data_IF_085581556446
#
_entry.id   IF_085581556446
#
_cell.length_a   1.000
_cell.length_b   1.000
_cell.length_c   1.000
_cell.angle_alpha   90.00
_cell.angle_beta   90.00
_cell.angle_gamma   90.00
#
_symmetry.space_group_name_H-M   'P 1'
#
loop_
_entity.id
_entity.type
_entity.pdbx_description
1 polymer ?
#
# COMPACT_ATOMS: atom_id res chain seq x y z
N UNK A 1 -17.04 -19.05 22.02
CA UNK A 1 -15.60 -17.24 22.20
C UNK A 1 -16.74 -16.82 22.52
N UNK A 2 -15.84 -15.73 23.93
CA UNK A 2 -15.99 -15.03 24.37
C UNK A 2 -16.50 -13.98 23.87
N UNK A 3 -17.85 -13.48 23.69
CA UNK A 3 -18.24 -12.02 22.72
C UNK A 3 -17.23 -11.06 23.69
N UNK A 4 -17.53 -10.93 25.30
CA UNK A 4 -16.40 -9.78 26.18
C UNK A 4 -14.94 -9.62 25.12
N UNK A 5 -14.20 -10.49 24.60
CA UNK A 5 -12.87 -10.10 24.34
C UNK A 5 -12.89 -10.03 22.75
N UNK A 6 -13.83 -9.89 22.02
CA UNK A 6 -14.16 -9.33 20.73
C UNK A 6 -14.30 -8.03 20.51
N UNK A 7 -15.62 -7.62 21.49
CA UNK A 7 -15.78 -6.08 22.32
C UNK A 7 -14.56 -5.16 22.58
N UNK A 8 -13.81 -5.82 23.69
CA UNK A 8 -12.58 -5.55 24.20
C UNK A 8 -11.21 -5.00 22.48
N UNK A 9 -11.28 -5.95 22.18
CA UNK A 9 -10.32 -5.78 20.82
C UNK A 9 -11.09 -4.76 19.80
N UNK A 10 -11.97 -5.31 19.79
CA UNK A 10 -12.83 -3.79 18.32
C UNK A 10 -12.67 -2.56 19.25
N UNK A 11 -12.75 -2.34 20.44
CA UNK A 11 -12.91 -0.87 21.21
C UNK A 11 -11.65 -0.68 20.63
N UNK A 12 -10.23 -1.35 20.94
CA UNK A 12 -8.99 -1.11 21.23
C UNK A 12 -8.48 -0.13 19.90
N UNK A 13 -8.85 -1.22 18.69
CA UNK A 13 -9.19 -1.50 17.05
C UNK A 13 -9.73 0.78 17.14
N UNK A 14 -10.62 1.19 17.47
CA UNK A 14 -11.12 1.75 17.36
C UNK A 14 -10.61 3.27 18.31
N UNK A 15 -9.84 2.88 19.38
CA UNK A 15 -8.66 3.89 20.05
C UNK A 15 -7.74 4.18 19.67
N UNK A 16 -7.01 3.39 18.75
CA UNK A 16 -5.88 3.28 18.11
C UNK A 16 -6.23 4.61 16.94
N UNK A 17 -7.13 4.78 16.45
CA UNK A 17 -7.63 5.87 15.42
C UNK A 17 -7.42 7.42 16.12
N UNK A 18 -7.99 7.43 17.11
CA UNK A 18 -8.42 8.44 17.79
C UNK A 18 -7.48 9.13 18.24
N UNK A 19 -6.17 8.85 18.07
CA UNK A 19 -4.78 9.44 18.38
C UNK A 19 -3.78 9.85 17.13
N UNK A 20 -4.47 9.67 15.68
CA UNK A 20 -3.98 9.80 14.72
C UNK A 20 -4.86 11.41 13.76
N UNK A 21 -5.98 11.82 14.37
CA UNK A 21 -6.01 13.09 13.45
C UNK A 21 -5.38 14.10 13.05
N UNK A 22 -4.21 14.30 13.67
CA UNK A 22 -3.02 15.42 13.73
C UNK A 22 -2.01 14.65 12.37
N UNK A 23 -1.53 13.55 11.88
CA UNK A 23 -0.75 12.83 11.06
C UNK A 23 -1.11 12.91 9.89
N UNK A 24 -2.52 12.86 9.28
CA UNK A 24 -3.29 12.74 7.73
C UNK A 24 -2.60 14.07 6.96
N UNK A 25 -1.85 14.89 7.18
CA UNK A 25 -1.83 16.11 6.59
C UNK A 25 -0.27 16.00 6.28
N UNK A 26 0.73 15.24 6.71
CA UNK A 26 2.21 15.62 6.30
C UNK A 26 2.17 14.39 5.39
N UNK A 27 1.98 14.82 4.23
CA UNK A 27 2.46 13.49 3.11
C UNK A 27 4.16 14.03 2.57
N UNK A 28 4.60 12.96 2.96
CA UNK A 28 6.67 13.44 2.65
C UNK A 28 6.55 14.00 0.99
N UNK A 29 6.04 13.56 0.37
CA UNK A 29 6.23 13.83 -1.56
C UNK A 29 5.73 15.41 -1.35
N UNK A 30 4.90 16.22 0.04
CA UNK A 30 4.98 17.79 -0.21
C UNK A 30 6.21 18.18 0.29
N UNK A 31 7.01 17.76 0.75
CA UNK A 31 8.49 18.28 1.11
C UNK A 31 9.29 18.26 -0.13
N UNK A 32 8.96 17.90 -1.10
CA UNK A 32 10.19 17.80 -2.29
C UNK A 32 9.13 18.77 -3.05
N UNK A 33 10.19 20.17 -3.18
CA UNK A 33 9.84 21.02 -4.04
C UNK A 33 10.44 20.75 -5.60
N UNK A 34 9.47 20.71 -6.39
CA UNK A 34 10.05 20.25 -7.75
C UNK A 34 8.67 21.13 -9.10
N UNK A 35 9.46 22.17 -9.70
CA UNK A 35 8.39 22.99 -10.60
C UNK A 35 8.36 22.07 -11.94
N UNK A 36 8.34 20.58 -12.21
CA UNK A 36 8.38 19.48 -13.18
C UNK A 36 6.97 19.34 -13.40
N UNK A 37 6.46 19.82 -14.34
CA UNK A 37 4.62 18.89 -14.54
C UNK A 37 5.02 17.95 -14.62
N UNK A 38 5.54 16.88 -15.11
CA UNK A 38 5.09 15.14 -14.85
C UNK A 38 5.25 15.01 -13.81
N UNK A 39 6.24 15.63 -12.30
CA UNK A 39 6.31 15.60 -10.97
C UNK A 39 5.21 16.03 -10.23
N UNK A 40 4.82 17.02 -11.04
CA UNK A 40 3.39 17.60 -10.03
C UNK A 40 1.94 16.65 -10.45
N UNK A 41 1.89 15.93 -11.74
CA UNK A 41 1.15 15.59 -11.77
C UNK A 41 1.20 13.89 -11.40
N UNK A 42 1.79 13.52 -11.19
CA UNK A 42 2.30 12.43 -10.30
C UNK A 42 1.77 12.78 -9.00
N UNK A 43 2.47 13.46 -7.90
CA UNK A 43 1.79 13.90 -6.80
C UNK A 43 0.57 13.59 -6.76
N UNK A 44 0.05 14.58 -7.48
CA UNK A 44 -1.51 15.07 -7.41
C UNK A 44 -2.19 13.59 -7.79
N UNK A 45 -1.67 12.25 -8.43
CA UNK A 45 -2.11 10.99 -8.76
C UNK A 45 -1.99 10.18 -7.53
N UNK A 46 -1.43 10.13 -6.60
CA UNK A 46 -0.86 9.35 -5.39
C UNK A 46 -1.49 10.21 -4.66
N UNK A 47 -1.92 11.14 -4.67
CA UNK A 47 -2.65 11.89 -2.93
C UNK A 47 -4.06 11.34 -3.38
N UNK A 48 -4.51 11.46 -4.46
CA UNK A 48 -5.79 11.26 -4.99
C UNK A 48 -6.73 9.13 -4.55
N UNK A 49 -5.04 8.84 -4.82
CA UNK A 49 -5.12 7.50 -4.68
C UNK A 49 -5.43 6.84 -3.17
N UNK A 50 -4.26 7.64 -2.20
CA UNK A 50 -4.03 7.51 -0.75
C UNK A 50 -5.44 8.22 0.03
N UNK A 51 -6.02 9.54 -0.70
CA UNK A 51 -7.33 9.90 0.09
C UNK A 51 -8.32 8.65 -0.52
N UNK A 52 -8.31 7.96 -1.79
CA UNK A 52 -9.62 6.40 -1.78
C UNK A 52 -9.17 5.47 -0.93
N UNK A 53 -7.93 5.32 -0.76
CA UNK A 53 -7.78 3.85 0.33
C UNK A 53 -8.14 4.41 1.63
N UNK A 54 -7.82 6.05 2.34
CA UNK A 54 -8.23 6.34 3.71
C UNK A 54 -9.76 5.95 3.78
N UNK A 55 -10.16 6.75 2.60
CA UNK A 55 -11.95 6.39 3.12
C UNK A 55 -12.15 5.21 2.63
N UNK A 56 -11.52 3.66 1.88
CA UNK A 56 -12.07 2.87 1.73
C UNK A 56 -11.81 2.02 3.29
N UNK A 57 -10.90 2.01 3.66
CA UNK A 57 -10.59 2.02 5.13
C UNK A 57 -11.65 2.42 5.86
N UNK A 58 -12.13 3.36 5.82
CA UNK A 58 -13.19 4.02 6.55
C UNK A 58 -14.33 2.99 6.24
N UNK A 59 -14.63 2.70 5.72
CA UNK A 59 -16.09 1.95 5.05
C UNK A 59 -15.76 0.55 5.68
N UNK A 60 -14.57 -0.29 5.60
CA UNK A 60 -14.54 -1.30 5.86
C UNK A 60 -14.57 -1.43 7.21
N UNK A 61 -13.94 -0.71 8.20
CA UNK A 61 -14.14 -0.22 9.73
C UNK A 61 -15.99 -0.20 10.05
N UNK A 62 -16.84 0.42 9.03
CA UNK A 62 -17.91 0.60 9.67
C UNK A 62 -18.55 -1.02 9.66
N UNK A 63 -18.18 -1.38 8.68
CA UNK A 63 -18.69 -2.46 7.94
C UNK A 63 -18.66 -3.33 9.02
N UNK A 64 -17.28 -3.37 9.94
CA UNK A 64 -17.29 -4.67 10.78
C UNK A 64 -18.11 -4.34 12.33
N UNK A 65 -17.85 -2.94 12.26
CA UNK A 65 -18.74 -2.52 13.90
C UNK A 65 -20.40 -2.61 13.76
N UNK A 66 -20.48 -1.78 12.82
CA UNK A 66 -22.14 -1.41 12.38
C UNK A 66 -23.42 -2.56 13.26
N UNK A 67 -23.03 -3.87 13.24
CA UNK A 67 -23.89 -4.66 13.76
C UNK A 67 -23.66 -4.96 15.23
N UNK A 68 -22.70 -4.90 15.49
CA UNK A 68 -22.23 -5.89 17.01
C UNK A 68 -21.73 -4.44 18.17
N UNK A 69 -22.01 -3.02 17.47
CA UNK A 69 -21.75 -1.22 17.99
C UNK A 69 -22.57 -0.87 18.84
N UNK A 70 -22.74 -0.08 19.76
CA UNK A 70 -23.67 0.77 20.26
C UNK A 70 -23.99 2.04 19.71
N UNK A 71 -24.81 2.37 19.43
CA UNK A 71 -25.38 3.85 19.20
C UNK A 71 -24.20 4.91 19.18
N UNK A 72 -23.71 4.60 20.28
CA UNK A 72 -22.76 5.89 20.67
C UNK A 72 -21.62 5.75 20.34
N UNK A 73 -20.94 4.25 20.12
CA UNK A 73 -19.73 4.17 19.88
C UNK A 73 -19.99 3.90 18.08
N UNK A 74 -20.58 4.25 17.13
CA UNK A 74 -21.03 4.10 15.62
C UNK A 74 -20.88 5.87 15.70
N UNK A 75 -21.41 6.57 16.69
CA UNK A 75 -21.67 8.11 16.44
C UNK A 75 -20.62 8.83 16.47
N UNK A 76 -19.34 8.42 17.35
CA UNK A 76 -18.38 8.58 17.89
C UNK A 76 -17.39 8.30 16.58
N UNK A 77 -17.30 7.39 16.18
CA UNK A 77 -16.61 6.85 14.67
C UNK A 77 -16.92 7.35 13.67
N UNK A 78 -18.17 7.52 13.49
CA UNK A 78 -18.50 8.46 12.30
C UNK A 78 -18.10 9.76 12.43
N UNK A 79 -18.24 10.59 13.52
CA UNK A 79 -17.41 11.84 13.88
C UNK A 79 -16.24 12.18 13.75
N UNK A 80 -15.37 11.22 14.10
CA UNK A 80 -13.86 11.44 13.55
C UNK A 80 -13.70 10.86 12.18
N UNK A 81 -14.39 9.81 10.95
CA UNK A 81 -14.14 9.71 9.86
C UNK A 81 -14.70 11.39 9.42
N UNK A 82 -15.71 11.96 9.98
CA UNK A 82 -16.09 13.47 9.09
C UNK A 82 -14.90 14.71 9.75
N UNK A 83 -14.18 14.70 10.63
CA UNK A 83 -13.01 14.90 10.88
C UNK A 83 -11.43 14.66 9.81
N UNK A 84 -11.78 13.63 9.80
CA UNK A 84 -10.26 12.79 8.60
C UNK A 84 -10.63 13.51 7.86
N UNK A 85 -11.89 13.54 6.84
CA UNK A 85 -12.59 14.13 5.58
C UNK A 85 -12.35 15.84 5.64
N UNK A 86 -12.51 16.70 6.98
CA UNK A 86 -12.14 17.82 6.52
C UNK A 86 -11.00 18.28 6.72
N UNK A 87 -9.48 17.33 7.17
CA UNK A 87 -8.51 17.47 7.47
C UNK A 87 -7.79 17.24 5.76
N UNK A 88 -8.61 16.07 5.21
CA UNK A 88 -8.33 15.41 3.51
C UNK A 88 -8.66 17.30 2.72
N UNK A 89 -9.61 17.32 3.06
CA UNK A 89 -10.09 18.36 2.12
C UNK A 89 -9.02 19.85 2.19
N UNK A 90 -8.12 19.91 3.20
CA UNK A 90 -6.80 20.86 3.36
C UNK A 90 -5.88 20.44 1.95
N UNK A 91 -5.88 19.26 1.41
CA UNK A 91 -4.52 19.20 0.70
C UNK A 91 -4.77 20.08 -0.62
N UNK A 92 -3.67 20.01 -1.07
CA UNK A 92 -3.73 21.02 -2.04
C UNK A 92 -3.29 20.00 -3.21
N UNK A 93 -4.09 20.33 -4.76
CA UNK A 93 -4.06 20.02 -5.89
C UNK A 93 -3.93 20.85 -7.09
N UNK A 94 -3.12 20.43 -7.70
CA UNK A 94 -2.51 21.65 -8.87
C UNK A 94 -3.43 21.42 -9.95
N UNK A 95 -4.19 20.37 -10.29
CA UNK A 95 -5.34 19.69 -10.93
C UNK A 95 -6.50 20.75 -10.13
N UNK A 96 -6.91 21.50 -11.16
CA UNK A 96 -8.59 21.77 -10.42
C UNK A 96 -9.53 20.99 -10.42
N UNK A 97 -9.60 20.36 -11.60
CA UNK A 97 -10.20 19.49 -11.81
C UNK A 97 -10.91 18.58 -11.22
N UNK A 98 -9.31 17.82 -10.85
CA UNK A 98 -9.37 16.79 -10.08
C UNK A 98 -9.49 17.01 -8.54
N UNK A 99 -8.88 18.54 -8.02
CA UNK A 99 -9.07 19.04 -7.12
C UNK A 99 -10.86 19.31 -6.31
N UNK A 100 -11.61 19.65 -7.45
CA UNK A 100 -13.20 19.67 -7.42
C UNK A 100 -13.93 18.47 -7.48
N UNK A 101 -13.74 17.57 -7.81
CA UNK A 101 -13.72 16.03 -7.97
C UNK A 101 -13.52 15.69 -6.19
N UNK A 102 -12.28 15.57 -6.04
CA UNK A 102 -11.64 15.17 -4.61
C UNK A 102 -12.53 15.98 -3.28
N UNK A 103 -12.92 17.41 -3.67
CA UNK A 103 -13.54 18.27 -3.11
C UNK A 103 -15.01 17.84 -2.60
N UNK A 104 -16.06 17.53 -3.81
CA UNK A 104 -17.22 17.30 -3.87
C UNK A 104 -17.09 15.07 -3.43
N UNK A 105 -16.18 14.70 -3.59
CA UNK A 105 -16.19 13.20 -3.04
C UNK A 105 -16.14 13.11 -1.58
N UNK A 106 -15.51 14.05 -0.89
CA UNK A 106 -15.21 14.74 0.57
C UNK A 106 -16.54 14.76 1.13
N UNK A 107 -16.79 15.62 0.48
CA UNK A 107 -18.04 16.45 0.49
C UNK A 107 -19.42 15.40 1.25
N UNK A 108 -19.41 14.91 -0.20
CA UNK A 108 -20.79 14.03 -0.14
C UNK A 108 -20.42 12.59 1.19
N UNK A 109 -18.97 12.42 1.08
CA UNK A 109 -18.82 11.54 1.80
C UNK A 109 -19.01 11.81 3.47
N UNK A 110 -18.51 13.00 3.22
CA UNK A 110 -19.22 13.62 5.29
C UNK A 110 -20.14 13.66 4.93
N UNK A 111 -20.91 14.06 4.16
CA UNK A 111 -22.70 13.98 4.36
C UNK A 111 -23.83 12.97 4.30
N UNK A 112 -22.92 11.58 3.99
CA UNK A 112 -23.70 10.20 4.28
C UNK A 112 -23.14 10.17 5.81
N UNK A 113 -21.93 10.58 6.40
CA UNK A 113 -21.46 10.10 7.85
C UNK A 113 -22.65 10.72 8.43
N UNK A 114 -23.12 12.28 8.19
CA UNK A 114 -23.61 12.81 8.67
C UNK A 114 -25.31 12.57 9.04
N UNK A 115 -25.69 12.17 7.77
CA UNK A 115 -26.85 11.24 8.00
C UNK A 115 -27.45 10.44 8.55
N UNK A 116 -25.81 9.32 8.60
CA UNK A 116 -26.27 7.83 9.30
C UNK A 116 -26.01 7.97 10.75
N UNK A 117 -25.39 9.28 11.04
CA UNK A 117 -24.94 9.45 12.84
C UNK A 117 -26.64 10.26 13.16
N UNK A 118 -27.50 10.79 12.16
CA UNK A 118 -28.45 11.66 12.78
C UNK A 118 -29.82 10.92 12.61
N UNK A 119 -29.95 9.85 11.83
CA UNK A 119 -31.37 8.89 10.57
C UNK A 119 -31.13 7.57 10.65
N UNK A 120 -29.24 7.30 10.63
CA UNK A 120 -29.63 5.67 11.02
C UNK A 120 -29.34 5.14 9.56
N UNK A 121 -28.07 4.09 9.01
CA UNK A 121 -28.08 3.33 7.99
C UNK A 121 -28.60 2.88 7.38
N UNK A 122 -29.93 2.71 7.77
CA UNK A 122 -31.33 2.05 7.52
C UNK A 122 -32.53 2.95 6.72
N UNK A 123 -32.06 4.39 7.10
CA UNK A 123 -33.19 5.52 6.82
C UNK A 123 -33.13 5.33 5.47
N UNK A 124 -34.29 6.12 5.23
CA UNK A 124 -34.86 6.26 3.63
C UNK A 124 -34.01 7.42 3.32
N UNK A 125 -33.47 8.17 4.12
CA UNK A 125 -32.78 9.74 3.85
C UNK A 125 -31.25 9.05 3.58
N UNK A 126 -30.39 8.32 4.51
CA UNK A 126 -29.64 7.89 3.91
C UNK A 126 -29.35 6.96 2.32
N UNK A 127 -30.22 6.13 2.38
CA UNK A 127 -30.52 5.34 0.83
C UNK A 127 -30.49 6.28 0.00
N UNK A 128 -31.44 7.52 -0.25
CA UNK A 128 -31.50 8.34 -0.97
C UNK A 128 -30.14 8.96 -1.01
N UNK A 129 -29.50 9.05 -0.09
CA UNK A 129 -28.34 10.08 -0.23
C UNK A 129 -27.27 9.22 -0.74
N UNK A 130 -26.81 8.06 -0.19
CA UNK A 130 -25.64 6.92 -0.71
C UNK A 130 -26.26 6.45 -1.97
N UNK A 131 -27.10 6.32 -3.08
CA UNK A 131 -27.41 6.53 -3.91
C UNK A 131 -26.62 7.68 -4.96
N UNK A 132 -26.78 9.08 -4.27
CA UNK A 132 -25.98 9.93 -5.04
C UNK A 132 -24.91 9.91 -4.90
N UNK A 133 -24.45 9.64 -3.71
CA UNK A 133 -23.08 9.61 -3.10
C UNK A 133 -22.94 8.43 -4.42
N UNK A 134 -22.98 7.10 -4.26
CA UNK A 134 -22.07 6.22 -5.09
C UNK A 134 -22.14 6.61 -7.03
N UNK A 135 -23.13 6.98 -7.04
CA UNK A 135 -23.30 7.70 -8.50
C UNK A 135 -21.84 8.94 -9.03
N UNK A 136 -21.86 9.63 -7.87
CA UNK A 136 -20.89 10.87 -8.24
C UNK A 136 -19.52 9.81 -7.90
N UNK A 137 -19.42 8.97 -6.84
CA UNK A 137 -17.94 8.24 -6.75
C UNK A 137 -17.73 7.31 -7.82
N UNK A 138 -18.94 6.81 -8.69
CA UNK A 138 -18.32 6.07 -9.82
C UNK A 138 -17.84 6.60 -11.01
N UNK A 139 -18.26 7.95 -11.34
CA UNK A 139 -18.15 8.80 -11.64
C UNK A 139 -16.37 9.91 -11.60
N UNK A 140 -16.36 10.17 -10.25
CA UNK A 140 -15.06 10.95 -10.10
C UNK A 140 -13.94 9.37 -10.25
N UNK A 141 -14.03 8.27 -10.00
CA UNK A 141 -12.94 6.74 -9.89
C UNK A 141 -12.86 6.98 -11.61
N UNK A 142 -13.69 6.82 -12.25
CA UNK A 142 -13.76 6.65 -13.44
C UNK A 142 -12.57 8.06 -14.21
N UNK A 143 -12.84 9.32 -14.08
CA UNK A 143 -12.14 9.84 -14.24
C UNK A 143 -10.12 9.78 -13.35
N UNK A 144 -10.53 9.50 -12.42
CA UNK A 144 -9.22 9.41 -11.71
C UNK A 144 -8.40 8.22 -12.55
N UNK A 145 -8.80 6.51 -13.16
CA UNK A 145 -8.46 5.80 -13.64
C UNK A 145 -8.07 6.47 -15.05
N UNK A 146 -8.76 7.28 -15.85
CA UNK A 146 -8.69 7.83 -17.23
C UNK A 146 -7.60 8.53 -17.38
N UNK A 147 -7.30 9.71 -15.94
CA UNK A 147 -6.55 10.75 -16.16
C UNK A 147 -4.96 9.87 -15.91
N UNK A 148 -4.88 8.42 -14.81
CA UNK A 148 -3.69 8.56 -14.29
C UNK A 148 -3.38 6.95 -14.54
N UNK A 149 -3.99 6.68 -16.17
CA UNK A 149 -3.56 5.67 -16.89
C UNK A 149 -2.66 5.13 -16.90
N UNK A 150 -1.69 4.20 -17.13
CA UNK A 150 -0.50 4.46 -17.46
C UNK A 150 -0.14 4.53 -18.73
N UNK A 151 -0.77 4.47 -20.32
CA UNK A 151 -0.65 5.06 -21.11
C UNK A 151 0.14 6.42 -21.29
N UNK A 152 -0.71 7.19 -20.30
CA UNK A 152 -0.71 8.83 -20.48
C UNK A 152 0.58 9.73 -20.28
N UNK A 153 1.90 8.18 -19.53
CA UNK A 153 2.88 8.93 -19.23
C UNK A 153 3.68 8.17 -19.38
N UNK A 154 3.69 7.08 -20.00
CA UNK A 154 4.98 6.14 -20.68
C UNK A 154 4.37 5.71 -21.92
N UNK A 155 5.11 4.77 -23.43
CA UNK A 155 5.13 4.23 -24.12
C UNK A 155 5.26 2.72 -23.86
N UNK A 156 6.02 2.44 -23.10
CA UNK A 156 6.37 1.51 -23.12
C UNK A 156 5.40 0.08 -22.89
N UNK A 157 5.23 -1.03 -23.40
CA UNK A 157 4.33 -1.98 -23.62
C UNK A 157 4.81 -2.55 -22.36
N UNK A 158 3.85 -3.92 -22.23
CA UNK A 158 4.26 -5.05 -21.42
C UNK A 158 5.26 -5.92 -21.68
N UNK A 159 5.30 -6.26 -23.10
CA UNK A 159 6.76 -7.05 -23.47
C UNK A 159 7.79 -6.19 -22.50
N UNK A 160 8.04 -5.08 -23.67
CA UNK A 160 9.60 -4.30 -23.15
C UNK A 160 9.44 -4.18 -21.13
N UNK A 161 8.04 -3.93 -20.50
CA UNK A 161 8.56 -3.96 -19.15
C UNK A 161 8.76 -5.36 -18.76
N UNK A 162 8.19 -6.43 -18.93
CA UNK A 162 8.82 -7.58 -18.66
C UNK A 162 10.31 -8.31 -18.89
N UNK A 163 10.76 -7.64 -20.47
CA UNK A 163 12.23 -7.47 -20.43
C UNK A 163 12.86 -6.62 -19.28
N UNK A 164 12.55 -5.73 -19.19
CA UNK A 164 13.50 -4.48 -18.65
C UNK A 164 13.62 -5.01 -17.47
N UNK A 165 12.81 -5.69 -16.52
CA UNK A 165 12.34 -6.00 -15.18
C UNK A 165 12.83 -7.33 -14.90
N UNK A 166 13.24 -7.73 -16.07
CA UNK A 166 14.46 -9.43 -15.70
C UNK A 166 15.37 -9.16 -15.19
N UNK A 167 15.23 -9.72 -13.92
CA UNK A 167 16.43 -9.88 -12.85
C UNK A 167 18.13 -10.48 -13.27
N UNK A 168 17.74 -11.19 -14.49
CA UNK A 168 18.93 -11.43 -15.26
C UNK A 168 19.92 -10.08 -15.71
N UNK A 169 19.08 -9.28 -16.35
CA UNK A 169 20.13 -8.62 -16.98
C UNK A 169 20.86 -7.37 -16.08
N UNK A 170 20.27 -7.94 -14.72
CA UNK A 170 21.08 -7.05 -13.62
C UNK A 170 22.48 -7.75 -13.33
N UNK A 171 22.22 -9.40 -12.63
CA UNK A 171 22.78 -9.96 -12.19
C UNK A 171 24.06 -10.07 -12.67
N UNK A 172 25.66 -9.84 -12.35
CA UNK A 172 26.98 -9.94 -12.94
C UNK A 172 27.92 -10.75 -12.49
N UNK A 173 27.47 -11.12 -11.17
CA UNK A 173 28.19 -11.86 -10.23
C UNK A 173 28.42 -13.42 -10.95
N UNK A 174 29.44 -13.70 -10.85
CA UNK A 174 29.29 -15.43 -11.60
C UNK A 174 29.00 -16.27 -10.30
N UNK A 175 29.53 -15.87 -9.45
CA UNK A 175 28.77 -16.89 -7.80
C UNK A 175 27.77 -16.86 -7.91
N UNK A 176 26.54 -16.04 -8.38
CA UNK A 176 25.55 -15.98 -8.42
C UNK A 176 24.99 -18.00 -9.37
N UNK A 177 25.57 -18.01 -10.27
CA UNK A 177 25.11 -19.64 -10.43
C UNK A 177 25.76 -20.31 -9.73
N UNK A 178 26.51 -20.32 -8.90
CA UNK A 178 27.39 -20.88 -7.54
C UNK A 178 26.20 -21.16 -6.59
N UNK A 179 25.52 -20.07 -6.20
CA UNK A 179 23.83 -20.25 -5.56
C UNK A 179 23.20 -20.76 -5.97
N UNK A 180 22.46 -20.51 -7.10
CA UNK A 180 21.37 -21.63 -7.86
C UNK A 180 21.46 -22.44 -8.04
N UNK A 181 22.68 -23.33 -8.16
CA UNK A 181 23.41 -24.66 -7.79
C UNK A 181 23.39 -25.26 -6.45
N UNK A 182 23.81 -24.51 -5.48
CA UNK A 182 23.89 -25.02 -4.12
C UNK A 182 22.62 -24.62 -3.25
N UNK A 183 21.24 -23.62 -3.94
CA UNK A 183 20.03 -24.00 -3.19
C UNK A 183 19.56 -25.16 -3.37
N UNK A 184 19.72 -26.05 -4.63
CA UNK A 184 18.98 -26.98 -4.75
C UNK A 184 19.60 -28.47 -3.81
N UNK A 185 20.74 -28.31 -3.24
CA UNK A 185 21.47 -29.15 -2.27
C UNK A 185 21.64 -28.77 -0.69
N UNK A 186 22.11 -27.70 -0.94
CA UNK A 186 22.60 -27.27 0.48
C UNK A 186 22.03 -25.80 1.00
N UNK A 187 20.69 -25.56 1.02
CA UNK A 187 20.10 -23.99 1.14
C UNK A 187 20.78 -23.08 2.13
N UNK A 188 21.14 -23.99 3.49
CA UNK A 188 21.72 -22.97 4.35
C UNK A 188 23.43 -22.24 3.91
N UNK A 189 23.91 -22.92 3.18
CA UNK A 189 25.25 -22.61 2.70
C UNK A 189 24.85 -21.70 1.46
N UNK A 190 23.54 -21.95 0.84
CA UNK A 190 23.54 -21.47 -0.26
C UNK A 190 23.07 -19.76 -0.18
N UNK A 191 22.55 -19.29 0.93
CA UNK A 191 21.92 -18.05 1.76
C UNK A 191 23.08 -17.61 2.35
N UNK A 192 24.04 -18.19 2.77
CA UNK A 192 25.46 -17.64 3.23
C UNK A 192 26.35 -17.11 2.14
N UNK A 193 26.13 -17.76 1.03
CA UNK A 193 27.04 -17.15 -0.25
C UNK A 193 26.06 -16.39 -0.62
N UNK A 194 24.68 -16.42 -1.01
CA UNK A 194 24.07 -15.47 -1.48
C UNK A 194 24.22 -13.77 -0.74
N UNK A 195 24.31 -13.81 0.95
CA UNK A 195 24.71 -13.12 1.63
C UNK A 195 26.04 -12.43 1.59
N UNK A 196 27.45 -12.85 1.18
CA UNK A 196 28.61 -12.74 0.65
C UNK A 196 28.62 -11.69 -0.52
N UNK A 197 27.66 -12.29 -1.66
CA UNK A 197 27.75 -11.81 -2.98
C UNK A 197 26.67 -10.48 -2.77
N UNK A 198 25.51 -10.50 -2.16
CA UNK A 198 25.10 -9.17 -1.86
C UNK A 198 26.24 -7.88 -1.34
N UNK A 199 27.06 -8.63 -0.07
CA UNK A 199 28.20 -7.26 0.35
C UNK A 199 29.37 -7.12 -0.20
N UNK A 200 29.34 -7.93 -1.36
CA UNK A 200 30.18 -7.21 -2.38
C UNK A 200 29.82 -6.46 -3.93
N UNK A 201 28.34 -6.35 -3.86
CA UNK A 201 27.94 -5.95 -4.75
C UNK A 201 27.68 -4.26 -4.77
N UNK A 202 27.89 -3.45 -5.67
CA UNK A 202 28.00 -2.39 -5.28
C UNK A 202 27.00 -1.43 -6.39
N UNK A 203 26.90 -2.32 -7.42
CA UNK A 203 25.28 -1.98 -7.99
C UNK A 203 24.29 -2.01 -6.89
N UNK A 204 23.12 -1.16 -6.94
CA UNK A 204 22.31 -0.89 -5.61
C UNK A 204 20.94 -1.90 -6.07
N UNK A 205 20.32 -1.44 -7.62
CA UNK A 205 19.55 -2.68 -8.40
C UNK A 205 19.79 -4.12 -8.11
N UNK A 206 21.27 -4.59 -8.63
CA UNK A 206 21.75 -5.66 -8.54
C UNK A 206 21.73 -6.56 -7.02
N UNK A 207 22.13 -5.70 -6.24
CA UNK A 207 22.06 -5.53 -4.60
C UNK A 207 20.58 -5.91 -4.31
N UNK A 208 19.35 -5.02 -4.53
CA UNK A 208 18.23 -5.31 -4.36
C UNK A 208 17.50 -6.69 -4.92
N UNK A 209 18.30 -7.03 -5.94
CA UNK A 209 17.53 -8.65 -6.32
C UNK A 209 18.63 -9.82 -5.23
N UNK A 210 19.63 -9.94 -4.64
CA UNK A 210 20.02 -10.46 -4.02
C UNK A 210 19.70 -10.81 -2.72
N UNK A 211 19.06 -9.16 -2.11
CA UNK A 211 18.31 -9.03 -0.89
C UNK A 211 16.40 -9.62 -1.07
N UNK A 212 16.16 -8.87 -2.40
CA UNK A 212 15.02 -9.99 -2.54
C UNK A 212 15.07 -11.49 -2.07
N UNK A 213 15.62 -12.03 -3.29
CA UNK A 213 16.02 -13.57 -3.30
C UNK A 213 16.29 -14.43 -2.19
N UNK A 214 16.67 -13.54 -0.89
CA UNK A 214 17.31 -13.93 0.05
C UNK A 214 16.34 -13.89 1.36
N UNK A 215 15.50 -12.93 1.25
CA UNK A 215 14.54 -12.69 2.17
C UNK A 215 13.30 -13.55 1.23
N UNK A 216 12.96 -13.88 -0.07
CA UNK A 216 12.57 -14.86 -0.63
C UNK A 216 12.69 -16.15 0.30
N UNK A 217 13.97 -16.63 0.20
CA UNK A 217 14.45 -17.97 0.93
C UNK A 217 13.43 -18.49 2.07
N UNK A 218 14.05 -17.15 3.24
CA UNK A 218 13.57 -17.02 4.31
C UNK A 218 11.95 -17.21 4.48
N UNK A 219 11.21 -16.74 3.76
CA UNK A 219 9.59 -16.94 3.94
C UNK A 219 9.23 -18.29 3.26
N UNK A 220 9.82 -18.83 2.06
CA UNK A 220 9.72 -20.23 1.57
C UNK A 220 9.78 -21.08 2.05
N UNK A 221 10.94 -20.99 2.76
CA UNK A 221 11.53 -22.17 4.26
C UNK A 221 11.54 -21.97 5.35
N UNK A 222 10.77 -20.66 5.57
CA UNK A 222 10.51 -20.38 7.60
C UNK A 222 10.74 -21.85 8.14
N UNK A 223 9.72 -22.76 8.05
CA UNK A 223 10.10 -23.76 8.60
C UNK A 223 11.43 -25.01 9.09
N UNK A 224 11.91 -24.89 7.95
CA UNK A 224 13.62 -25.52 7.90
C UNK A 224 14.57 -24.77 8.02
N UNK A 225 14.53 -23.56 8.48
CA UNK A 225 15.88 -22.71 7.90
C UNK A 225 16.22 -22.15 10.30
N UNK A 226 15.18 -21.17 10.38
CA UNK A 226 15.68 -20.74 11.70
C UNK A 226 14.17 -19.86 12.15
N UNK A 227 13.95 -20.01 13.38
CA UNK A 227 12.57 -19.95 13.98
C UNK A 227 12.53 -18.40 13.82
N UNK A 228 13.29 -17.59 13.54
CA UNK A 228 13.55 -15.62 13.16
C UNK A 228 13.40 -15.73 11.74
N UNK A 229 13.67 -16.86 10.84
CA UNK A 229 13.06 -16.42 9.56
C UNK A 229 12.76 -15.89 9.08
N UNK A 230 11.30 -15.27 9.31
CA UNK A 230 10.42 -14.46 8.99
C UNK A 230 10.77 -13.05 9.19
N UNK A 231 11.06 -12.96 10.54
CA UNK A 231 11.44 -11.82 10.79
C UNK A 231 12.82 -10.90 10.28
N UNK A 232 13.48 -11.69 9.98
CA UNK A 232 14.79 -11.53 8.89
C UNK A 232 14.60 -11.18 7.77
N UNK A 233 13.70 -12.17 6.90
CA UNK A 233 13.15 -11.65 5.68
C UNK A 233 11.55 -10.03 5.39
N UNK A 234 11.37 -10.02 6.85
CA UNK A 234 10.57 -8.41 6.97
C UNK A 234 12.09 -7.86 7.33
N UNK A 235 12.56 -7.64 8.02
CA UNK A 235 13.83 -6.73 8.07
C UNK A 235 14.96 -6.47 6.67
N UNK A 236 14.81 -7.73 5.77
CA UNK A 236 15.82 -7.68 4.44
C UNK A 236 15.25 -6.41 3.90
N UNK A 237 13.41 -6.94 3.72
CA UNK A 237 12.77 -6.19 2.43
C UNK A 237 12.69 -4.71 3.08
N UNK A 238 12.49 -4.36 3.55
CA UNK A 238 12.57 -3.15 4.83
C UNK A 238 14.03 -2.36 4.67
N UNK A 239 14.61 -3.26 4.44
CA UNK A 239 16.34 -2.36 4.99
C UNK A 239 16.43 -1.86 3.29
N UNK A 240 15.68 -2.35 2.16
CA UNK A 240 16.08 -1.84 0.90
C UNK A 240 15.62 -0.28 0.28
N UNK A 241 14.33 -0.36 1.28
CA UNK A 241 13.60 1.12 1.35
C UNK A 241 14.71 1.70 2.23
N UNK A 242 15.09 1.62 2.84
CA UNK A 242 15.74 2.11 4.01
C UNK A 242 17.45 2.41 3.24
N UNK A 243 17.49 2.16 2.58
CA UNK A 243 18.86 2.41 1.62
C UNK A 243 18.89 4.18 0.86
N UNK A 244 17.69 4.86 0.76
CA UNK A 244 17.14 5.96 0.18
C UNK A 244 17.62 6.13 -1.02
N UNK A 245 17.63 4.83 -1.79
CA UNK A 245 18.07 4.75 -3.31
C UNK A 245 17.10 4.35 -4.16
N UNK A 246 17.57 4.96 -5.20
CA UNK A 246 16.63 4.38 -6.52
C UNK A 246 17.19 2.95 -6.82
N UNK A 247 15.83 1.98 -7.56
CA UNK A 247 15.83 0.11 -8.21
C UNK A 247 14.47 0.50 -8.60
N UNK A 248 14.20 -0.35 -9.80
CA UNK A 248 13.28 -0.64 -10.22
C UNK A 248 12.29 -1.33 -10.22
N UNK A 249 13.14 -1.57 -8.24
CA UNK A 249 12.59 -3.28 -7.10
C UNK A 249 12.15 -2.33 -5.58
N UNK A 250 12.05 -1.29 -6.04
CA UNK A 250 11.54 -0.81 -4.92
C UNK A 250 9.55 -0.80 -4.53
N UNK A 251 9.07 -1.33 -5.49
CA UNK A 251 7.58 -1.35 -5.70
C UNK A 251 7.70 -3.06 -4.85
N UNK A 252 8.28 -3.94 -5.50
CA UNK A 252 8.36 -5.30 -4.96
C UNK A 252 9.03 -5.53 -3.79
N UNK A 253 10.12 -5.19 -3.42
CA UNK A 253 10.04 -5.12 -1.88
C UNK A 253 9.26 -4.63 -0.92
N UNK A 254 8.58 -3.19 -1.37
CA UNK A 254 7.73 -2.91 -0.56
C UNK A 254 6.83 -3.54 -0.52
N UNK A 255 6.21 -3.99 -1.04
CA UNK A 255 5.03 -5.32 -1.40
C UNK A 255 5.22 -6.91 -0.81
N UNK A 256 6.27 -6.64 -1.16
CA UNK A 256 6.76 -8.07 0.02
C UNK A 256 6.75 -7.99 1.22
N UNK A 257 7.54 -7.03 1.27
CA UNK A 257 7.41 -6.81 3.10
C UNK A 257 6.17 -6.31 3.66
N UNK A 258 5.64 -6.05 3.21
CA UNK A 258 3.53 -5.62 3.73
C UNK A 258 3.12 -6.90 3.32
N UNK A 259 3.22 -7.96 2.67
CA UNK A 259 2.70 -8.92 2.37
C UNK A 259 2.87 -9.98 3.86
N UNK A 260 4.12 -10.04 3.91
CA UNK A 260 4.89 -11.08 4.61
C UNK A 260 4.50 -10.26 5.78
N UNK A 261 4.86 -8.91 6.83
CA UNK A 261 4.33 -8.54 7.99
C UNK A 261 2.46 -8.77 8.23
N UNK A 262 1.97 -8.21 7.16
CA UNK A 262 0.77 -8.84 7.30
C UNK A 262 -0.03 -10.16 7.87
N UNK A 263 0.62 -11.34 7.10
CA UNK A 263 0.62 -12.56 7.16
C UNK A 263 0.45 -13.26 8.53
N UNK A 264 2.29 -12.56 8.56
CA UNK A 264 2.99 -13.29 9.97
C UNK A 264 2.59 -12.70 11.08
N UNK A 265 2.94 -11.02 11.28
CA UNK A 265 2.83 -10.11 12.41
C UNK A 265 1.45 -9.95 12.99
N UNK A 266 0.57 -9.49 11.79
CA UNK A 266 -1.25 -9.20 12.14
C UNK A 266 -2.12 -9.96 12.13
N UNK A 267 -1.58 -11.05 11.30
CA UNK A 267 -2.63 -11.85 10.61
C UNK A 267 -3.38 -11.90 9.50
N UNK A 268 -4.07 -12.90 9.06
CA UNK A 268 -5.09 -13.04 7.86
C UNK A 268 -6.56 -13.50 8.59
N UNK A 269 -6.76 -13.02 9.36
CA UNK A 269 -8.41 -12.80 9.66
C UNK A 269 -9.06 -11.11 9.08
N UNK A 270 -10.27 -11.77 9.21
CA UNK A 270 -11.09 -10.07 9.06
C UNK A 270 -10.84 -8.63 9.72
N UNK A 271 -10.70 -10.28 10.91
CA UNK A 271 -10.59 -9.33 12.52
C UNK A 271 -9.56 -9.28 12.56
N UNK A 272 -8.39 -9.47 12.46
CA UNK A 272 -6.62 -9.53 12.32
C UNK A 272 -6.63 -7.83 12.36
N UNK A 273 -5.75 -7.25 13.49
CA UNK A 273 -5.27 -5.81 13.23
C UNK A 273 -4.71 -5.95 11.57
N UNK A 274 -5.07 -4.94 10.79
CA UNK A 274 -4.45 -4.23 9.35
C UNK A 274 -4.20 -3.00 9.31
N UNK A 275 -2.71 -2.75 10.20
CA UNK A 275 -2.40 -1.24 10.03
C UNK A 275 -1.82 -0.70 8.82
N UNK A 276 -2.76 -0.59 8.02
CA UNK A 276 -2.86 0.15 6.50
C UNK A 276 -1.88 1.38 6.61
N UNK A 277 -2.07 2.17 7.76
CA UNK A 277 -1.16 3.58 8.04
C UNK A 277 0.60 3.41 7.93
N UNK A 278 0.57 2.32 8.84
CA UNK A 278 1.91 1.76 8.29
C UNK A 278 2.54 1.68 7.22
N UNK A 279 1.86 0.94 6.71
CA UNK A 279 2.02 -0.13 5.32
C UNK A 279 2.50 1.51 4.20
N UNK A 280 0.75 2.09 4.12
CA UNK A 280 0.87 3.30 3.64
C UNK A 280 2.30 4.39 3.96
N UNK A 281 2.62 4.52 4.96
CA UNK A 281 4.13 5.68 5.23
C UNK A 281 4.89 4.74 4.00
N UNK A 282 5.49 3.44 4.55
CA UNK A 282 6.88 2.84 3.88
C UNK A 282 6.32 2.78 2.59
N UNK A 283 5.43 2.67 1.63
CA UNK A 283 5.09 2.79 0.79
C UNK A 283 5.35 4.41 0.13
N UNK A 284 5.01 4.95 0.81
CA UNK A 284 5.28 6.66 0.53
C UNK A 284 6.56 7.05 0.43
N UNK A 285 7.11 6.17 1.22
CA UNK A 285 9.10 6.40 1.69
C UNK A 285 9.66 5.99 -0.29
N UNK A 286 9.01 4.71 -0.36
CA UNK A 286 9.34 3.91 -1.93
C UNK A 286 9.39 4.95 -2.67
N UNK A 287 7.44 5.93 -2.72
CA UNK A 287 7.33 6.48 -3.59
C UNK A 287 8.36 7.71 -3.96
N UNK A 288 8.40 7.97 -2.59
CA UNK A 288 9.00 9.75 -2.90
C UNK A 288 10.68 9.24 -3.28
N UNK A 289 11.48 8.39 -2.96
CA UNK A 289 12.60 7.69 -3.71
C UNK A 289 12.54 7.92 -5.13
N UNK A 290 11.51 7.01 -5.62
CA UNK A 290 11.09 7.13 -7.39
C UNK A 290 10.82 8.20 -7.70
N UNK A 291 10.54 9.20 -7.26
CA UNK A 291 10.25 10.08 -7.37
C UNK A 291 11.04 11.38 -7.88
N UNK A 292 11.67 11.57 -7.01
CA UNK A 292 13.55 12.14 -6.34
C UNK A 292 14.49 11.73 -7.99
N UNK A 293 14.29 10.43 -8.17
CA UNK A 293 14.94 10.50 -9.21
C UNK A 293 14.10 10.38 -10.40
N UNK A 294 12.99 10.09 -10.59
CA UNK A 294 12.07 10.83 -11.63
C UNK A 294 12.39 12.44 -12.11
N UNK A 295 12.20 13.47 -10.79
CA UNK A 295 12.96 14.68 -10.98
C UNK A 295 14.02 15.05 -11.79
N UNK A 296 15.18 13.84 -11.89
CA UNK A 296 16.49 14.08 -12.63
C UNK A 296 16.07 13.40 -13.79
N UNK A 297 15.19 12.56 -14.17
CA UNK A 297 15.17 11.47 -14.92
C UNK A 297 14.11 11.32 -15.51
N UNK A 298 13.43 12.45 -16.48
CA UNK A 298 12.05 12.89 -16.49
C UNK A 298 11.40 11.77 -17.60
N UNK A 299 12.56 11.20 -18.18
CA UNK A 299 12.43 10.05 -19.41
C UNK A 299 12.26 8.82 -19.26
N UNK A 300 12.69 8.21 -17.95
CA UNK A 300 12.86 6.96 -17.19
C UNK A 300 11.17 6.62 -17.29
N UNK A 301 10.90 5.80 -18.22
CA UNK A 301 9.45 4.97 -18.09
C UNK A 301 9.84 4.38 -17.42
N UNK A 302 10.48 3.47 -16.80
CA UNK A 302 10.54 2.57 -15.71
C UNK A 302 10.06 3.30 -14.87
N UNK A 303 10.91 4.10 -14.55
CA UNK A 303 10.73 4.60 -13.06
C UNK A 303 9.12 5.54 -12.59
N UNK A 304 8.71 6.42 -14.07
CA UNK A 304 7.79 6.51 -14.03
C UNK A 304 6.24 5.20 -13.27
N UNK A 305 6.57 4.18 -14.49
CA UNK A 305 5.79 3.00 -14.05
C UNK A 305 5.69 2.74 -12.58
N UNK A 306 6.91 2.57 -12.38
CA UNK A 306 6.66 1.90 -11.03
C UNK A 306 6.29 3.19 -9.70
N UNK A 307 6.61 4.26 -9.86
CA UNK A 307 5.64 5.50 -9.16
C UNK A 307 4.14 5.34 -9.09
N UNK A 308 4.02 5.19 -10.30
CA UNK A 308 2.42 4.79 -10.77
C UNK A 308 1.63 3.30 -10.27
N UNK A 309 2.79 2.36 -10.10
CA UNK A 309 2.31 1.14 -8.96
C UNK A 309 2.49 1.70 -7.99
N UNK A 310 3.29 2.02 -7.33
CA UNK A 310 3.10 2.38 -5.94
C UNK A 310 2.14 3.82 -5.20
N UNK A 311 1.66 4.47 -6.27
CA UNK A 311 0.57 5.03 -5.99
C UNK A 311 -0.83 4.70 -6.46
N UNK A 312 -0.78 3.66 -7.02
CA UNK A 312 -2.35 3.12 -7.30
C UNK A 312 -2.82 1.81 -6.24
N UNK A 313 -1.56 0.92 -6.04
CA UNK A 313 -1.94 -0.02 -5.27
C UNK A 313 -2.70 0.06 -4.15
N UNK A 314 -3.78 -0.61 -3.86
CA UNK A 314 -4.63 -0.91 -2.98
C UNK A 314 -3.89 -0.81 -1.02
N UNK A 315 -4.87 -0.74 -0.67
CA UNK A 315 -4.31 -1.14 1.16
C UNK A 315 -5.09 -2.67 1.16
N UNK A 316 -4.67 -3.03 2.31
CA UNK A 316 -4.86 -4.20 2.62
C UNK A 316 -6.65 -4.37 3.08
N UNK A 317 -7.41 -5.10 2.44
CA UNK A 317 -9.20 -4.58 2.19
C UNK A 317 -9.40 -5.89 3.44
N UNK A 318 -10.31 -5.54 4.74
CA UNK A 318 -11.29 -7.02 5.28
C UNK A 318 -11.89 -7.75 4.34
N UNK A 319 -12.32 -6.70 3.83
CA UNK A 319 -13.71 -7.83 2.44
C UNK A 319 -13.41 -7.16 1.34
N UNK A 320 -12.27 -7.81 1.09
CA UNK A 320 -11.91 -7.83 -0.30
C UNK A 320 -12.83 -8.69 -1.50
N UNK A 321 -12.17 -9.76 -2.27
CA UNK A 321 -12.56 -10.40 -3.07
C UNK A 321 -12.28 -11.85 -2.76
N UNK A 322 -11.73 -12.33 -1.69
CA UNK A 322 -11.47 -13.67 -0.99
C UNK A 322 -12.12 -13.35 0.22
N UNK A 323 -13.62 -14.44 0.31
CA UNK A 323 -14.47 -14.67 1.59
C UNK A 323 -13.93 -15.22 2.80
N UNK A 324 -12.91 -15.94 2.65
CA UNK A 324 -12.14 -16.82 4.29
C UNK A 324 -11.05 -15.87 5.02
N UNK A 325 -10.80 -14.70 4.13
CA UNK A 325 -9.80 -13.70 5.30
C UNK A 325 -9.60 -12.51 4.35
N UNK A 326 -8.39 -11.95 5.19
CA UNK A 326 -8.30 -10.54 4.49
C UNK A 326 -7.42 -11.09 3.23
N UNK A 327 -7.56 -9.57 2.09
CA UNK A 327 -7.49 -9.77 1.02
C UNK A 327 -5.66 -10.12 0.80
N UNK A 328 -4.77 -9.70 1.92
CA UNK A 328 -3.48 -10.34 2.37
C UNK A 328 -3.24 -11.81 1.84
N UNK A 329 -4.05 -12.65 1.59
CA UNK A 329 -3.99 -13.91 1.73
C UNK A 329 -3.58 -14.79 0.35
N UNK A 330 -4.47 -13.70 -0.11
CA UNK A 330 -4.46 -14.05 -2.01
C UNK A 330 -3.03 -13.12 -2.27
N UNK A 331 -2.74 -12.03 -1.88
CA UNK A 331 -1.60 -12.37 -3.00
C UNK A 331 -0.17 -12.51 -2.28
N UNK A 332 -0.55 -13.22 -0.79
CA UNK A 332 0.57 -13.88 -0.75
C UNK A 332 1.17 -15.20 -0.77
N UNK A 333 -0.37 -16.15 -1.60
CA UNK A 333 -0.20 -17.46 -2.19
C UNK A 333 0.45 -16.40 -3.86
N UNK A 334 -0.01 -15.82 -4.67
CA UNK A 334 0.74 -15.35 -5.40
C UNK A 334 1.85 -15.05 -5.80
N UNK A 335 2.38 -14.40 -4.30
CA UNK A 335 3.68 -14.10 -4.50
C UNK A 335 4.49 -15.55 -3.98
N UNK A 336 4.17 -16.38 -3.13
CA UNK A 336 5.55 -16.98 -2.53
C UNK A 336 5.15 -18.23 -2.60
N UNK A 337 4.10 -18.82 -3.33
CA UNK A 337 3.47 -20.49 -3.83
C UNK A 337 4.17 -19.99 -5.53
N UNK A 338 4.06 -21.66 -5.76
CA UNK A 338 5.24 -21.75 -6.87
C UNK A 338 4.44 -22.29 -7.88
#
# INVERSE_FOLDING_TARGET
MNRLNLKTKLLTIALSFLLFGNSYSQNLLNEGKSDSKLVIKLKDGYQSFHINNIISEQKEIINLIIDDATDKEVKTLLGDHIQVCDSLKKIQFKNDTLKTYISDYLTLTKQSYSISINKGFNSPAFKKDFEKYKAFCDKYINYLYSTFATHNFIRMNEEVYWKTIDKKNYIKSAEYETYKKLKTTNLKEALILLEKISKQTTKFQEYCIYQIELADQYVKHAENLDENSINKAVDIYKSIIDQKKYSIYLFEAWLKWRIVTQQFTYGISKTSEIPNDKYDKVREQAALIVLDYINTHSNDEMAINEFLLLATHGIVKRFGDYPYGNQNTVEYHETFDD
#
